data_IF_384967540612
#
_entry.id   IF_384967540612
#
_cell.length_a   1.000
_cell.length_b   1.000
_cell.length_c   1.000
_cell.angle_alpha   90.00
_cell.angle_beta   90.00
_cell.angle_gamma   90.00
#
_symmetry.space_group_name_H-M   'P 1'
#
loop_
_entity.id
_entity.type
_entity.pdbx_description
1 polymer ?
#
# COMPACT_ATOMS: atom_id res chain seq x y z
N UNK A 1 6.05 -24.03 -7.58
CA UNK A 1 6.58 -23.87 -8.89
C UNK A 1 6.88 -22.06 -8.70
N UNK A 2 7.82 -21.95 -8.19
CA UNK A 2 8.10 -20.17 -8.82
C UNK A 2 9.27 -20.34 -8.72
N UNK A 3 9.82 -20.89 -9.97
CA UNK A 3 11.71 -20.47 -10.30
C UNK A 3 11.71 -18.42 -10.20
N UNK A 4 12.78 -18.20 -8.74
CA UNK A 4 13.21 -17.61 -8.71
C UNK A 4 13.74 -16.59 -10.12
N UNK A 5 14.43 -17.68 -11.36
CA UNK A 5 14.27 -17.07 -12.17
C UNK A 5 13.47 -15.95 -12.80
N UNK A 6 11.80 -16.37 -13.15
CA UNK A 6 11.55 -15.57 -13.51
C UNK A 6 11.01 -14.17 -12.71
N UNK A 7 10.69 -14.21 -11.23
CA UNK A 7 10.73 -12.62 -10.49
C UNK A 7 11.49 -11.88 -10.74
N UNK A 8 13.28 -12.75 -10.91
CA UNK A 8 14.33 -11.60 -11.15
C UNK A 8 14.21 -10.94 -12.44
N UNK A 9 13.56 -12.20 -13.77
CA UNK A 9 13.37 -11.48 -14.99
C UNK A 9 12.55 -10.70 -15.37
N UNK A 10 11.67 -10.41 -14.29
CA UNK A 10 10.27 -9.62 -13.92
C UNK A 10 10.97 -7.92 -13.67
N UNK A 11 11.63 -8.22 -12.39
CA UNK A 11 12.67 -7.42 -12.31
C UNK A 11 13.44 -6.65 -13.04
N UNK A 12 13.83 -7.30 -13.88
CA UNK A 12 15.19 -6.44 -14.74
C UNK A 12 14.30 -6.34 -15.81
N UNK A 13 13.12 -6.94 -16.65
CA UNK A 13 12.47 -6.22 -17.90
C UNK A 13 11.07 -5.09 -17.59
N UNK A 14 10.72 -5.21 -16.86
CA UNK A 14 9.50 -4.73 -16.09
C UNK A 14 9.73 -3.25 -16.12
N UNK A 15 10.37 -2.57 -16.24
CA UNK A 15 10.77 -1.06 -16.60
C UNK A 15 11.05 -0.72 -18.16
N UNK A 16 11.76 -1.61 -18.70
CA UNK A 16 11.99 -1.53 -20.42
C UNK A 16 11.08 -2.26 -20.93
N UNK A 17 9.86 -2.96 -21.31
CA UNK A 17 8.61 -3.32 -22.08
C UNK A 17 7.95 -2.31 -22.32
N UNK A 18 6.92 -2.76 -23.30
CA UNK A 18 5.99 -1.99 -23.60
C UNK A 18 4.81 -2.47 -21.90
N UNK A 19 4.00 -1.07 -22.19
CA UNK A 19 3.11 -1.31 -21.07
C UNK A 19 2.19 -2.18 -20.99
N UNK A 20 1.39 -2.27 -22.05
CA UNK A 20 0.53 -3.93 -21.89
C UNK A 20 1.23 -4.99 -21.28
N UNK A 21 2.45 -5.04 -21.62
CA UNK A 21 3.50 -6.52 -21.19
C UNK A 21 3.09 -6.02 -19.22
N UNK A 22 4.07 -4.73 -19.16
CA UNK A 22 4.22 -4.11 -17.71
C UNK A 22 2.89 -4.36 -16.90
N UNK A 23 1.76 -4.02 -17.36
CA UNK A 23 0.11 -4.17 -16.90
C UNK A 23 0.10 -5.59 -16.69
N UNK A 24 0.30 -6.95 -17.81
CA UNK A 24 0.32 -7.98 -17.13
C UNK A 24 1.17 -8.89 -16.17
N UNK A 25 2.34 -8.31 -15.97
CA UNK A 25 3.78 -8.53 -14.90
C UNK A 25 3.35 -7.88 -14.05
N UNK A 26 2.59 -6.86 -13.68
CA UNK A 26 2.62 -5.91 -12.81
C UNK A 26 1.44 -6.95 -11.94
N UNK A 27 0.20 -7.55 -12.76
CA UNK A 27 -1.21 -8.00 -12.36
C UNK A 27 -0.66 -9.65 -11.73
N UNK A 28 0.30 -9.96 -12.55
CA UNK A 28 0.56 -11.52 -12.09
C UNK A 28 1.22 -11.64 -10.53
N UNK A 29 2.39 -10.12 -10.50
CA UNK A 29 2.92 -10.15 -8.41
C UNK A 29 1.79 -9.95 -8.06
N UNK A 30 0.57 -8.79 -8.30
CA UNK A 30 -0.31 -8.89 -7.41
C UNK A 30 -1.16 -9.99 -7.03
N UNK A 31 -1.19 -10.75 -7.91
CA UNK A 31 -1.65 -12.00 -7.52
C UNK A 31 -0.72 -13.02 -6.69
N UNK A 32 0.40 -13.17 -7.44
CA UNK A 32 1.20 -14.14 -6.56
C UNK A 32 1.42 -13.08 -5.12
N UNK A 33 1.40 -12.23 -4.98
CA UNK A 33 1.45 -11.18 -3.34
C UNK A 33 0.16 -11.96 -2.48
N UNK A 34 -0.82 -12.53 -3.21
CA UNK A 34 -1.90 -12.76 -1.99
C UNK A 34 -1.67 -13.95 -1.18
N UNK A 35 -0.30 -14.97 -1.66
CA UNK A 35 0.18 -15.93 -1.22
C UNK A 35 0.96 -15.56 -0.46
N UNK A 36 0.72 -16.08 1.47
CA UNK A 36 1.48 -16.17 2.94
C UNK A 36 3.17 -16.52 2.41
N UNK A 37 3.18 -17.71 1.79
CA UNK A 37 3.90 -18.66 1.41
C UNK A 37 5.07 -17.66 0.37
N UNK A 38 4.69 -16.67 -0.41
CA UNK A 38 5.29 -16.33 -1.15
C UNK A 38 5.41 -15.02 -1.06
N UNK A 39 4.92 -14.29 0.09
CA UNK A 39 5.52 -12.61 0.71
C UNK A 39 6.88 -12.79 0.75
N UNK A 40 7.45 -12.93 1.69
CA UNK A 40 8.59 -13.09 2.18
C UNK A 40 9.58 -13.83 1.24
N UNK A 41 9.26 -14.31 0.27
CA UNK A 41 10.41 -14.90 -1.28
C UNK A 41 10.12 -13.71 -1.77
N UNK A 42 9.25 -12.77 -2.31
CA UNK A 42 9.14 -11.61 -3.26
C UNK A 42 9.67 -11.12 -2.33
N UNK A 43 9.56 -10.70 -1.50
CA UNK A 43 10.66 -9.13 -0.67
C UNK A 43 11.62 -9.54 -0.66
N UNK A 44 12.32 -10.83 -0.66
CA UNK A 44 13.48 -10.95 -0.71
C UNK A 44 14.59 -10.54 -2.22
N UNK A 45 13.39 -10.99 -2.88
CA UNK A 45 13.94 -10.70 -4.48
C UNK A 45 14.45 -9.07 -4.81
N UNK A 46 13.82 -8.11 -3.57
CA UNK A 46 13.41 -6.91 -3.95
C UNK A 46 12.70 -6.58 -4.99
N UNK A 47 11.43 -6.61 -4.45
CA UNK A 47 10.03 -6.12 -5.79
C UNK A 47 10.12 -5.19 -5.15
N UNK A 48 10.11 -4.43 -4.23
CA UNK A 48 10.06 -2.94 -3.98
C UNK A 48 10.22 -2.18 -4.88
N UNK A 49 11.84 -2.52 -5.07
CA UNK A 49 12.37 -1.58 -6.32
C UNK A 49 11.89 -1.34 -6.86
N UNK A 50 10.55 -2.06 -7.91
CA UNK A 50 10.21 -2.23 -9.08
C UNK A 50 9.10 -1.96 -8.67
N UNK A 51 8.02 -2.45 -7.79
CA UNK A 51 6.87 -1.91 -7.60
C UNK A 51 6.75 -0.11 -7.19
N UNK A 52 6.99 0.18 -6.54
CA UNK A 52 7.13 1.42 -5.88
C UNK A 52 7.50 2.34 -6.90
N UNK A 53 8.47 1.89 -7.58
CA UNK A 53 8.41 3.09 -9.16
C UNK A 53 7.01 3.15 -9.75
N UNK A 54 6.83 2.00 -10.34
CA UNK A 54 5.63 1.83 -10.88
C UNK A 54 3.73 2.58 -11.17
N UNK A 55 4.11 2.56 -9.02
CA UNK A 55 3.55 3.43 -8.95
C UNK A 55 3.09 4.99 -9.82
N UNK A 56 4.23 5.35 -9.95
CA UNK A 56 4.28 6.70 -11.05
C UNK A 56 3.73 6.40 -12.13
N UNK A 57 3.23 5.34 -12.76
CA UNK A 57 3.32 4.71 -13.77
C UNK A 57 1.85 5.81 -14.39
N UNK A 58 1.92 6.19 -16.06
CA UNK A 58 1.20 6.84 -16.76
C UNK A 58 -0.31 5.89 -17.01
N UNK A 59 0.10 4.71 -16.86
CA UNK A 59 -1.31 3.31 -16.63
C UNK A 59 -1.35 3.11 -15.48
N UNK A 60 -2.67 3.65 -15.72
CA UNK A 60 -3.59 3.50 -14.28
C UNK A 60 -3.82 1.58 -14.14
N UNK A 61 -3.69 0.71 -14.78
CA UNK A 61 -3.57 -0.65 -14.54
C UNK A 61 -2.27 -0.71 -14.36
N UNK A 62 -1.17 -0.60 -14.85
CA UNK A 62 0.24 -0.63 -14.22
C UNK A 62 0.13 -0.25 -12.51
N UNK A 63 -0.04 0.91 -12.61
CA UNK A 63 -0.19 1.75 -10.92
C UNK A 63 -1.02 1.13 -9.91
N UNK A 64 -2.36 0.67 -10.40
CA UNK A 64 -3.35 0.50 -9.58
C UNK A 64 -2.58 -1.17 -9.03
N UNK A 65 -2.31 -1.88 -10.49
CA UNK A 65 -1.74 -3.46 -10.38
C UNK A 65 -0.60 -3.36 -9.15
N UNK A 66 0.60 -2.44 -8.83
CA UNK A 66 1.66 -2.13 -8.61
C UNK A 66 1.24 -1.73 -6.88
N UNK A 67 0.07 -1.16 -6.87
CA UNK A 67 -0.23 -0.76 -5.99
C UNK A 67 -0.56 -2.09 -4.85
N UNK A 68 -1.84 -2.31 -5.31
CA UNK A 68 -2.68 -3.92 -5.09
C UNK A 68 -1.03 -4.70 -4.58
N UNK A 69 -0.36 -5.10 -5.07
CA UNK A 69 0.90 -5.64 -5.05
C UNK A 69 1.60 -5.29 -3.75
N UNK A 70 1.97 -4.51 -3.27
CA UNK A 70 2.50 -3.62 -2.48
C UNK A 70 1.70 -3.44 -1.17
N UNK A 71 0.32 -3.71 -1.33
CA UNK A 71 -0.80 -3.90 0.04
C UNK A 71 -1.10 -5.37 0.02
N UNK A 72 -0.76 -5.95 -0.53
CA UNK A 72 -0.84 -7.32 -0.66
C UNK A 72 0.31 -8.10 0.13
N UNK A 73 1.72 -7.50 0.27
CA UNK A 73 3.01 -7.79 0.72
C UNK A 73 2.83 -7.16 1.74
N UNK A 74 2.42 -6.42 2.37
CA UNK A 74 2.39 -5.91 3.67
C UNK A 74 1.47 -6.51 4.41
N UNK A 75 0.52 -7.15 3.99
CA UNK A 75 -0.30 -7.96 5.06
C UNK A 75 0.17 -9.17 5.20
N UNK A 76 0.65 -9.68 6.77
CA UNK A 76 1.01 -10.22 7.29
C UNK A 76 2.36 -11.37 6.76
N UNK A 77 2.67 -10.73 6.58
CA UNK A 77 4.54 -10.74 5.82
C UNK A 77 5.41 -10.87 7.04
N UNK A 78 5.21 -10.84 8.88
CA UNK A 78 6.18 -11.30 9.15
C UNK A 78 7.42 -10.34 9.96
N UNK A 79 7.70 -9.95 8.82
CA UNK A 79 9.02 -9.26 9.11
C UNK A 79 8.59 -7.93 7.67
N UNK A 80 8.92 -7.59 8.60
CA UNK A 80 8.29 -5.45 7.79
C UNK A 80 9.03 -5.02 7.85
N UNK A 81 10.73 -5.06 7.41
CA UNK A 81 12.17 -4.62 7.88
C UNK A 81 12.75 -3.59 6.08
N UNK A 82 12.00 -4.59 5.60
CA UNK A 82 11.93 -4.25 4.06
C UNK A 82 11.00 -3.27 3.53
N UNK A 83 9.91 -2.70 4.58
CA UNK A 83 8.68 -1.79 4.52
C UNK A 83 9.59 -0.26 4.94
N UNK A 84 10.10 -0.50 6.10
CA UNK A 84 11.00 0.27 7.04
C UNK A 84 11.91 1.08 5.90
N UNK A 85 12.66 0.24 5.26
CA UNK A 85 13.82 0.19 4.63
C UNK A 85 13.37 1.04 3.09
N UNK A 86 12.19 0.70 2.79
CA UNK A 86 11.70 1.51 1.40
C UNK A 86 10.91 2.45 1.45
N UNK A 87 10.53 3.08 3.12
CA UNK A 87 9.44 3.80 3.42
C UNK A 87 9.74 5.46 2.74
N UNK A 88 11.15 5.72 2.29
CA UNK A 88 11.34 7.11 1.57
C UNK A 88 12.01 6.42 0.11
N UNK A 89 12.42 5.39 -0.18
CA UNK A 89 13.08 5.20 -0.79
C UNK A 89 12.88 4.08 -1.87
N UNK A 90 13.19 3.56 -3.01
CA UNK A 90 13.20 4.54 -4.05
C UNK A 90 11.82 5.49 -4.28
N UNK A 91 12.10 6.69 -5.44
CA UNK A 91 10.78 7.59 -5.93
C UNK A 91 9.87 7.92 -4.76
N UNK A 92 10.37 7.90 -3.67
CA UNK A 92 9.54 9.09 -2.22
C UNK A 92 8.98 7.16 -1.67
N UNK A 93 9.06 6.77 -1.73
CA UNK A 93 9.36 4.86 -1.21
C UNK A 93 7.39 4.52 -0.85
N UNK A 94 7.63 3.95 -0.18
CA UNK A 94 6.32 3.73 0.62
C UNK A 94 5.51 4.65 1.06
N UNK A 95 5.94 5.99 1.33
CA UNK A 95 5.45 7.65 2.14
C UNK A 95 4.67 7.92 0.70
N UNK A 96 5.49 8.29 -0.32
CA UNK A 96 5.36 8.69 -1.15
C UNK A 96 3.86 8.00 -2.20
N UNK A 97 4.14 6.95 -2.10
CA UNK A 97 2.82 6.06 -3.08
C UNK A 97 1.72 5.83 -2.12
N UNK A 98 1.52 6.23 -0.83
CA UNK A 98 0.82 6.54 0.07
C UNK A 98 -0.37 7.68 0.16
N UNK A 99 1.04 8.56 0.13
CA UNK A 99 0.41 10.27 -0.09
C UNK A 99 0.07 10.54 -1.47
N UNK A 100 0.29 9.99 -2.57
CA UNK A 100 -0.06 10.21 -3.90
C UNK A 100 -1.50 9.64 -4.15
N UNK A 101 -1.86 8.46 -3.20
CA UNK A 101 -2.79 7.74 -3.88
C UNK A 101 -4.37 7.94 -2.71
N UNK A 102 -3.87 8.48 -1.39
CA UNK A 102 -4.56 9.47 -1.09
C UNK A 102 -5.37 10.60 -1.48
N UNK A 103 -4.36 11.02 -2.19
CA UNK A 103 -4.71 12.64 -2.59
C UNK A 103 -5.47 12.32 -4.14
N UNK A 104 -5.64 10.66 -4.62
CA UNK A 104 -5.80 11.05 -6.01
C UNK A 104 -7.53 11.55 -6.12
N UNK A 105 -8.48 11.38 -5.17
CA UNK A 105 -9.53 11.75 -5.80
C UNK A 105 -10.74 10.25 -5.86
N UNK A 106 -9.64 9.03 -6.91
CA UNK A 106 -10.21 7.99 -6.79
C UNK A 106 -10.41 7.11 -5.56
N UNK A 107 -11.55 6.40 -5.52
CA UNK A 107 -12.12 5.66 -4.08
C UNK A 107 -11.43 4.37 -4.24
N UNK A 108 -11.10 3.60 -6.22
CA UNK A 108 -10.25 2.51 -5.69
C UNK A 108 -8.39 2.88 -5.53
N UNK A 109 -8.35 3.75 -5.58
CA UNK A 109 -6.59 4.16 -5.06
C UNK A 109 -6.78 4.78 -4.01
N UNK A 110 -8.06 5.88 -3.19
CA UNK A 110 -8.13 5.67 -1.80
C UNK A 110 -8.12 4.48 -1.24
N UNK A 111 -9.28 3.61 -1.59
CA UNK A 111 -9.28 2.24 -1.24
C UNK A 111 -7.61 1.42 -1.00
N UNK A 112 -7.31 1.35 -1.97
CA UNK A 112 -5.78 0.83 -2.07
C UNK A 112 -4.94 1.23 -0.65
N UNK A 113 -5.08 2.34 -0.82
CA UNK A 113 -4.01 2.82 0.07
C UNK A 113 -4.01 3.19 1.00
N UNK A 114 -5.61 3.52 1.66
CA UNK A 114 -5.85 3.27 3.08
C UNK A 114 -6.09 1.63 3.89
N UNK A 115 -6.19 0.64 2.82
CA UNK A 115 -6.02 -0.42 3.02
C UNK A 115 -4.63 -1.07 3.50
N UNK A 116 -3.71 -0.81 2.41
CA UNK A 116 -2.21 -0.68 2.57
C UNK A 116 -1.78 -0.32 4.03
N UNK A 117 -2.73 0.87 4.71
CA UNK A 117 -2.08 1.82 5.23
C UNK A 117 -2.45 0.55 6.64
N UNK A 118 -3.93 0.09 7.06
CA UNK A 118 -4.27 -0.82 7.90
C UNK A 118 -3.56 -1.87 8.04
N UNK A 119 -2.86 -2.45 6.90
CA UNK A 119 -1.87 -3.68 7.15
C UNK A 119 -0.62 -3.11 7.76
N UNK A 120 -0.50 -2.40 7.25
CA UNK A 120 0.94 -1.60 8.22
C UNK A 120 0.39 -1.12 9.48
N UNK A 121 -0.41 -1.04 9.72
CA UNK A 121 -0.81 -0.51 11.22
C UNK A 121 -0.74 -1.81 11.88
N UNK A 122 -1.69 -2.73 11.71
CA UNK A 122 -1.91 -4.25 12.42
C UNK A 122 -0.51 -4.72 12.64
N UNK A 123 0.50 -4.43 11.38
CA UNK A 123 2.07 -5.01 11.96
C UNK A 123 2.53 -4.98 13.15
N UNK A 124 1.71 -4.20 13.67
CA UNK A 124 2.64 -3.93 14.98
C UNK A 124 4.30 -3.06 15.42
N UNK A 125 4.78 -3.59 14.43
CA UNK A 125 5.48 -2.57 14.34
C UNK A 125 6.08 -1.62 14.19
N UNK A 126 6.87 -1.23 15.58
CA UNK A 126 6.39 0.15 16.26
C UNK A 126 7.89 1.07 15.29
N UNK A 127 8.70 0.28 14.44
CA UNK A 127 9.29 1.38 13.25
C UNK A 127 8.41 1.98 12.40
N UNK A 128 7.53 1.30 11.49
CA UNK A 128 6.59 1.62 10.92
C UNK A 128 5.67 2.63 11.40
N UNK A 129 5.23 2.46 12.45
CA UNK A 129 4.04 3.03 13.07
C UNK A 129 4.37 4.49 13.14
N UNK A 130 5.71 4.48 13.53
CA UNK A 130 6.34 5.82 14.04
C UNK A 130 6.72 6.66 13.00
N UNK A 131 7.36 5.55 11.80
CA UNK A 131 7.18 6.09 10.65
C UNK A 131 5.76 7.30 10.02
N UNK A 132 4.66 6.25 9.81
CA UNK A 132 3.25 6.97 9.16
C UNK A 132 2.94 8.00 10.98
N UNK A 133 3.13 8.00 11.91
CA UNK A 133 3.00 8.67 12.92
C UNK A 133 3.31 9.82 12.88
N UNK A 134 4.52 9.96 12.56
CA UNK A 134 5.41 11.24 11.91
C UNK A 134 5.02 12.07 10.38
N UNK A 135 4.24 11.19 9.58
CA UNK A 135 4.08 11.55 8.03
C UNK A 135 2.56 12.01 8.20
N UNK A 136 3.14 13.84 8.68
CA UNK A 136 1.51 14.34 9.06
C UNK A 136 0.79 14.92 7.41
N UNK A 137 1.17 14.57 6.52
CA UNK A 137 0.34 14.56 4.98
C UNK A 137 -0.26 13.32 4.83
N UNK A 138 0.49 11.97 5.19
CA UNK A 138 -0.49 10.86 5.66
C UNK A 138 -1.93 10.93 6.69
N UNK A 139 -1.30 11.07 7.86
CA UNK A 139 -2.27 11.77 9.25
C UNK A 139 -3.46 12.30 8.50
N UNK A 140 -3.19 13.80 7.80
CA UNK A 140 -4.31 14.49 7.27
C UNK A 140 -5.27 14.15 6.63
N UNK A 141 -4.49 13.47 5.24
CA UNK A 141 -5.35 12.90 4.21
C UNK A 141 -6.04 11.48 4.73
N UNK A 142 -5.70 11.36 5.48
CA UNK A 142 -6.61 9.93 6.55
C UNK A 142 -7.76 10.31 7.39
N UNK A 143 -7.24 10.92 8.21
CA UNK A 143 -8.66 12.31 8.26
C UNK A 143 -9.49 12.68 7.36
N UNK A 144 -9.19 13.55 6.37
CA UNK A 144 -9.82 14.08 5.31
C UNK A 144 -10.70 13.09 4.71
N UNK A 145 -10.10 12.06 4.24
CA UNK A 145 -11.35 10.91 4.16
C UNK A 145 -12.16 10.24 4.97
N UNK A 146 -12.01 9.81 6.24
CA UNK A 146 -12.39 9.67 7.64
C UNK A 146 -13.58 10.32 7.76
N UNK A 147 -13.87 11.49 7.55
CA UNK A 147 -14.59 12.93 7.79
C UNK A 147 -15.67 12.92 6.88
N UNK A 148 -15.70 12.40 5.62
CA UNK A 148 -16.59 12.73 4.45
C UNK A 148 -17.96 12.01 4.91
N UNK A 149 -18.71 13.05 4.44
CA UNK A 149 -20.35 12.69 4.48
C UNK A 149 -20.43 11.66 3.46
N UNK A 150 -20.83 10.54 3.67
CA UNK A 150 -21.25 9.73 2.71
C UNK A 150 -23.04 10.21 2.14
N UNK A 151 -23.16 10.88 1.37
CA UNK A 151 -24.01 11.60 1.07
C UNK A 151 -25.35 9.95 0.81
N UNK A 152 -26.41 9.49 1.53
CA UNK A 152 -27.29 8.54 1.62
C UNK A 152 -28.08 8.95 0.24
N UNK A 153 -27.65 9.07 -0.74
CA UNK A 153 -28.89 9.10 -1.75
C UNK A 153 -29.13 7.38 -2.32
N UNK A 154 -30.76 7.66 -2.49
CA UNK A 154 -31.30 5.78 -1.98
C UNK A 154 -31.36 5.02 -3.49
N UNK A 155 -30.57 5.07 -3.92
CA UNK A 155 -30.14 4.55 -5.33
C UNK A 155 -29.08 4.39 -6.45
N UNK A 156 -27.96 4.70 -5.32
CA UNK A 156 -26.59 4.38 -6.07
C UNK A 156 -25.86 4.59 -4.92
N UNK A 157 -25.57 3.59 -3.67
CA UNK A 157 -24.28 3.78 -3.04
C UNK A 157 -23.33 3.42 -3.64
N UNK A 158 -22.55 4.24 -3.98
CA UNK A 158 -20.93 4.25 -4.36
C UNK A 158 -20.24 3.07 -3.09
N UNK A 159 -20.53 2.11 -2.43
CA UNK A 159 -20.30 0.84 -1.95
C UNK A 159 -18.82 1.07 -1.21
N UNK A 160 -18.24 1.00 -2.52
CA UNK A 160 -16.53 1.60 -2.58
C UNK A 160 -16.38 2.80 -1.51
N UNK A 161 -16.59 3.84 -1.77
CA UNK A 161 -16.49 5.11 -1.15
C UNK A 161 -16.95 5.00 0.87
N UNK A 162 -18.23 4.37 0.89
CA UNK A 162 -18.59 4.39 2.33
C UNK A 162 -17.43 2.76 2.44
N UNK A 163 -16.86 2.01 2.13
CA UNK A 163 -15.79 1.20 2.76
C UNK A 163 -14.55 1.96 2.70
N UNK A 164 -14.28 2.84 1.67
CA UNK A 164 -13.21 3.81 2.01
C UNK A 164 -13.23 4.68 3.46
N UNK A 165 -14.25 5.03 3.71
CA UNK A 165 -14.25 5.97 5.16
C UNK A 165 -14.35 4.76 6.27
N UNK A 166 -14.73 4.15 6.25
CA UNK A 166 -14.72 2.96 7.38
C UNK A 166 -13.03 2.45 7.73
N UNK A 167 -12.55 2.21 6.59
CA UNK A 167 -10.92 2.00 6.97
C UNK A 167 -10.20 2.98 6.99
N UNK A 168 -10.56 4.10 6.63
CA UNK A 168 -9.79 5.46 7.32
C UNK A 168 -9.71 5.82 8.81
N UNK A 169 -11.46 4.99 9.08
CA UNK A 169 -11.85 5.94 10.54
C UNK A 169 -10.98 4.96 11.57
N UNK A 170 -10.93 3.54 10.87
CA UNK A 170 -10.27 2.27 11.90
C UNK A 170 -8.51 2.57 12.06
N UNK A 171 -7.98 3.27 10.50
CA UNK A 171 -6.43 3.46 10.72
C UNK A 171 -6.39 4.44 11.48
N UNK A 172 -7.05 5.47 11.75
CA UNK A 172 -6.71 6.91 12.91
C UNK A 172 -6.76 5.90 14.48
N UNK A 173 -8.18 4.88 14.88
CA UNK A 173 -8.68 4.27 15.77
C UNK A 173 -6.78 3.65 16.50
N UNK A 174 -5.81 2.71 15.35
CA UNK A 174 -5.07 2.13 15.57
C UNK A 174 -3.61 2.93 15.79
N UNK A 175 -3.63 4.13 15.15
CA UNK A 175 -3.07 4.78 15.02
C UNK A 175 -3.08 5.79 16.73
N UNK A 176 -4.58 6.12 17.21
CA UNK A 176 -3.97 6.74 18.93
C UNK A 176 -3.73 5.68 19.88
N UNK A 177 -4.29 4.17 19.50
CA UNK A 177 -3.90 2.97 20.76
C UNK A 177 -2.97 3.52 20.62
N UNK A 178 -1.48 3.35 19.80
CA UNK A 178 -0.44 3.17 19.52
C UNK A 178 0.39 4.17 20.08
N UNK A 179 -0.48 5.54 20.07
CA UNK A 179 0.27 6.20 20.67
C UNK A 179 -0.06 6.48 22.28
N UNK A 180 -1.32 6.22 22.27
CA UNK A 180 -1.52 5.99 23.68
C UNK A 180 -0.58 5.04 25.07
N UNK A 181 -0.19 3.96 24.08
CA UNK A 181 0.54 2.75 24.69
C UNK A 181 1.94 3.28 24.85
N UNK A 182 2.63 4.13 23.97
CA UNK A 182 4.00 5.12 23.63
C UNK A 182 4.62 5.91 24.70
N UNK A 183 2.60 6.51 25.25
CA UNK A 183 2.85 7.47 26.35
C UNK A 183 3.14 6.69 27.64
N UNK A 184 2.51 5.79 28.00
CA UNK A 184 2.38 4.69 29.24
C UNK A 184 3.96 3.77 29.55
N UNK A 185 4.72 3.76 28.30
CA UNK A 185 5.84 3.12 28.32
C UNK A 185 7.20 3.54 28.47
N UNK A 186 7.45 5.14 28.83
CA UNK A 186 8.21 5.85 28.57
C UNK A 186 8.31 6.63 30.00
#
# INVERSE_FOLDING_TARGET
>A
VLDAGAVQKCKQLVLDVPVTVQSEMTAAIAVLALSDDLKSHLLNLGVCDVLIPLTHSPSIEVQGNSAAALGNLSSKVGDYSIFVQNWNDPNGGIHGYLSRFLQSGDATFQHIAVWTLLQLFESEDKTLIGHIGKADDIIENIRAIANRQVEAEPEFEDEDEGEVVNLAQRCLELLGQSMSKAHIEG
#
